data_IF_433251639434
#
_entry.id   IF_433251639434
#
_cell.length_a   1.000
_cell.length_b   1.000
_cell.length_c   1.000
_cell.angle_alpha   90.00
_cell.angle_beta   90.00
_cell.angle_gamma   90.00
#
_symmetry.space_group_name_H-M   'P 1'
#
loop_
_entity.id
_entity.type
_entity.pdbx_description
1 polymer ?
#
# COMPACT_ATOMS: atom_id res chain seq x y z
N UNK A 1 -10.46 -2.02 0.16
CA UNK A 1 -12.08 -2.14 -0.39
C UNK A 1 -13.39 -1.75 0.72
N UNK A 2 -14.31 -1.01 0.02
CA UNK A 2 -15.41 -0.46 0.57
C UNK A 2 -16.60 -1.94 0.61
N UNK A 3 -16.39 -1.72 1.86
CA UNK A 3 -17.73 -2.77 1.88
C UNK A 3 -19.04 -2.90 1.65
N UNK A 4 -19.80 -4.06 0.65
CA UNK A 4 -21.13 -4.45 0.34
C UNK A 4 -21.76 -3.76 1.75
N UNK A 5 -22.37 -2.61 1.63
CA UNK A 5 -23.80 -2.78 2.71
C UNK A 5 -24.21 -1.32 3.09
N UNK A 6 -24.75 -1.06 4.63
CA UNK A 6 -25.43 0.33 4.38
C UNK A 6 -24.64 1.62 5.40
N UNK A 7 -22.90 1.27 5.40
CA UNK A 7 -22.48 1.94 6.13
C UNK A 7 -21.02 2.59 5.54
N UNK A 8 -20.71 1.95 4.27
CA UNK A 8 -19.54 2.55 3.92
C UNK A 8 -18.34 2.61 4.78
N UNK A 9 -17.62 3.77 4.57
CA UNK A 9 -16.53 4.25 5.45
C UNK A 9 -17.46 4.51 6.95
N UNK A 10 -18.64 5.44 7.06
CA UNK A 10 -19.18 5.91 8.57
C UNK A 10 -18.74 4.89 9.22
N UNK A 11 -19.28 4.10 9.37
CA UNK A 11 -18.81 2.99 10.35
C UNK A 11 -17.22 2.98 10.79
N UNK A 12 -16.45 2.71 9.88
CA UNK A 12 -15.40 3.04 10.21
C UNK A 12 -14.84 4.33 10.80
N UNK A 13 -15.08 5.88 10.36
CA UNK A 13 -14.88 6.80 10.67
C UNK A 13 -15.16 7.25 12.37
N UNK A 14 -16.37 6.10 12.10
CA UNK A 14 -17.27 6.47 13.40
C UNK A 14 -16.55 5.82 14.87
N UNK A 15 -15.05 4.40 14.28
CA UNK A 15 -14.60 3.98 15.68
C UNK A 15 -13.18 4.44 15.46
N UNK A 16 -13.18 4.41 14.49
CA UNK A 16 -11.33 4.96 14.22
C UNK A 16 -10.79 6.35 14.22
N UNK A 17 -11.78 7.28 13.52
CA UNK A 17 -11.52 8.60 12.75
C UNK A 17 -11.66 8.63 11.59
N UNK A 18 -11.09 9.41 10.91
CA UNK A 18 -11.05 10.07 9.36
C UNK A 18 -10.37 8.43 8.99
N UNK A 19 -10.70 8.58 7.39
CA UNK A 19 -10.43 7.09 6.43
C UNK A 19 -9.00 7.94 5.90
N UNK A 20 -8.27 9.13 5.83
CA UNK A 20 -7.69 9.81 5.54
C UNK A 20 -6.88 10.66 6.27
N UNK A 21 -5.39 10.59 6.37
CA UNK A 21 -4.83 11.60 7.39
C UNK A 21 -3.39 11.84 7.50
N UNK A 22 -2.69 12.53 8.09
CA UNK A 22 -1.20 12.71 8.33
C UNK A 22 -0.99 13.13 9.61
N UNK A 23 0.34 12.42 10.02
CA UNK A 23 1.23 12.53 11.22
C UNK A 23 2.44 12.77 11.01
N UNK A 24 3.37 13.17 11.77
CA UNK A 24 4.55 13.06 11.93
C UNK A 24 4.93 12.33 13.10
N UNK A 25 6.19 11.40 12.56
CA UNK A 25 6.99 10.72 13.97
C UNK A 25 8.41 10.61 13.58
N UNK A 26 8.97 10.80 14.48
CA UNK A 26 10.20 11.54 14.09
C UNK A 26 10.75 12.49 13.21
N UNK A 27 11.82 11.90 12.35
CA UNK A 27 11.53 12.93 10.93
C UNK A 27 10.92 12.52 9.54
N UNK A 28 9.85 11.48 9.69
CA UNK A 28 9.31 10.95 8.66
C UNK A 28 7.74 11.99 9.06
N UNK A 29 7.72 12.10 7.97
CA UNK A 29 5.43 12.25 8.03
C UNK A 29 5.15 11.45 6.86
N UNK A 30 4.25 10.64 7.63
CA UNK A 30 2.84 9.58 7.30
C UNK A 30 2.17 10.15 6.51
N UNK A 31 1.31 9.61 5.50
CA UNK A 31 0.14 9.70 4.67
C UNK A 31 -0.70 8.73 4.63
N UNK A 32 -1.52 9.02 5.21
CA UNK A 32 -2.76 7.87 5.01
C UNK A 32 -3.93 8.25 4.38
N UNK A 33 -4.03 8.15 2.47
CA UNK A 33 -4.75 7.98 1.71
C UNK A 33 -6.16 7.10 1.30
N UNK A 34 -6.96 7.67 1.47
CA UNK A 34 -8.28 7.06 0.88
C UNK A 34 -8.49 6.14 -0.54
N UNK A 35 -9.17 5.72 -0.48
CA UNK A 35 -9.55 5.44 -1.84
C UNK A 35 -11.03 5.74 -2.29
N UNK A 36 -11.20 6.38 -3.62
CA UNK A 36 -12.80 6.81 -3.87
C UNK A 36 -13.58 5.78 -5.05
N UNK A 37 -13.12 4.41 -4.95
CA UNK A 37 -14.03 3.58 -5.72
C UNK A 37 -13.68 1.99 -4.80
N UNK A 38 -14.82 1.59 -4.76
CA UNK A 38 -15.44 0.25 -4.09
C UNK A 38 -17.34 0.16 -4.56
N UNK A 39 -17.51 -0.69 -3.30
CA UNK A 39 -19.60 -0.88 -3.53
C UNK A 39 -19.84 -0.24 -3.00
N UNK A 40 -19.28 1.29 -2.50
CA UNK A 40 -19.73 2.37 -1.98
C UNK A 40 -19.20 3.71 -2.55
N UNK A 41 -20.29 5.06 -2.94
CA UNK A 41 -19.69 6.12 -3.20
C UNK A 41 -19.17 6.93 -1.96
N UNK A 42 -17.89 7.12 -2.20
CA UNK A 42 -17.51 8.15 -1.19
C UNK A 42 -17.96 9.69 -1.45
N UNK A 43 -18.19 10.12 -0.31
CA UNK A 43 -17.97 11.85 -0.25
C UNK A 43 -17.29 12.70 -0.81
N UNK A 44 -16.33 12.49 -1.11
CA UNK A 44 -15.01 12.72 -1.27
C UNK A 44 -14.80 12.80 -3.46
N UNK A 45 -14.12 13.14 -3.80
CA UNK A 45 -13.56 13.43 -5.12
C UNK A 45 -11.84 12.90 -5.06
N UNK A 46 -11.42 12.38 -6.25
CA UNK A 46 -9.70 12.62 -6.15
C UNK A 46 -9.46 13.97 -6.14
N UNK A 47 -10.19 14.72 -7.13
CA UNK A 47 -9.78 16.06 -6.97
C UNK A 47 -9.59 16.49 -5.05
N UNK A 48 -10.51 15.94 -4.54
CA UNK A 48 -10.59 16.45 -2.87
C UNK A 48 -9.32 15.84 -2.37
N UNK A 49 -8.98 14.71 -2.54
CA UNK A 49 -7.20 13.96 -2.23
C UNK A 49 -6.51 15.16 -2.59
N UNK A 50 -6.13 15.32 -3.51
CA UNK A 50 -5.19 16.01 -4.86
C UNK A 50 -5.26 17.22 -3.82
N UNK A 51 -6.16 17.97 -3.69
CA UNK A 51 -6.02 18.95 -2.60
C UNK A 51 -5.65 19.11 -1.37
N UNK A 52 -6.12 17.92 -0.75
CA UNK A 52 -5.84 17.81 0.72
C UNK A 52 -4.02 17.49 0.68
N UNK A 53 -4.01 16.71 -0.10
CA UNK A 53 -2.49 16.13 0.07
C UNK A 53 -1.54 17.01 -0.65
N UNK A 54 -1.63 17.78 -1.33
CA UNK A 54 -0.36 18.90 -2.20
C UNK A 54 -0.22 20.20 -0.87
N UNK A 55 -1.41 20.25 -0.13
CA UNK A 55 -1.67 21.16 1.05
C UNK A 55 -0.63 20.64 2.47
N UNK A 56 -1.08 19.36 2.64
CA UNK A 56 -0.48 18.45 3.15
C UNK A 56 0.64 18.15 3.35
N UNK A 57 1.40 18.10 1.90
CA UNK A 57 2.82 18.03 1.93
C UNK A 57 3.86 19.42 1.43
N UNK A 58 2.67 20.67 1.27
CA UNK A 58 3.10 22.11 1.53
C UNK A 58 3.91 21.92 2.61
N UNK A 59 3.42 21.62 3.73
CA UNK A 59 3.22 21.82 4.82
C UNK A 59 4.76 21.37 5.55
N UNK A 60 5.50 19.89 4.64
CA UNK A 60 6.46 19.22 5.54
C UNK A 60 8.08 20.31 5.27
N UNK A 61 8.73 19.86 6.26
CA UNK A 61 10.07 19.99 6.16
C UNK A 61 10.56 19.38 4.93
N UNK A 62 11.71 20.68 4.39
CA UNK A 62 12.62 20.19 3.37
C UNK A 62 13.25 18.96 3.20
N UNK A 63 13.66 18.06 4.79
CA UNK A 63 14.49 17.12 4.74
C UNK A 63 13.67 16.41 5.27
N UNK A 64 12.50 16.55 5.81
CA UNK A 64 11.69 15.39 6.30
C UNK A 64 11.29 14.10 5.31
N UNK A 65 11.34 13.13 5.71
CA UNK A 65 11.42 11.85 5.12
C UNK A 65 9.34 11.47 4.51
N UNK A 66 9.11 10.87 3.67
CA UNK A 66 7.54 10.72 3.15
C UNK A 66 7.43 9.63 3.37
N UNK A 67 6.26 8.75 4.03
CA UNK A 67 6.02 7.61 3.59
C UNK A 67 4.44 7.91 3.24
N UNK A 68 4.09 7.08 2.06
CA UNK A 68 2.52 6.88 2.08
C UNK A 68 1.92 5.25 2.14
N UNK A 69 0.76 5.57 3.10
CA UNK A 69 -0.16 3.80 3.16
C UNK A 69 -1.17 4.12 2.14
N UNK A 70 -1.73 3.42 1.90
CA UNK A 70 -3.09 3.53 0.52
C UNK A 70 -3.23 2.21 0.99
N UNK A 71 -4.45 1.64 0.44
CA UNK A 71 -5.10 0.33 0.38
C UNK A 71 -5.33 0.06 -1.16
N UNK A 72 -4.89 0.53 -2.31
CA UNK A 72 -4.80 0.11 -3.56
C UNK A 72 -3.79 1.22 -3.95
N UNK A 73 -3.08 1.29 -5.07
CA UNK A 73 -1.75 2.05 -5.03
C UNK A 73 -2.34 2.53 -5.97
N UNK A 74 -2.18 4.24 -5.77
CA UNK A 74 -3.21 5.40 -6.00
C UNK A 74 -1.88 5.81 -7.31
N UNK A 75 -0.88 5.37 -7.45
CA UNK A 75 0.13 6.02 -8.65
C UNK A 75 0.89 4.54 -9.14
N UNK A 76 1.05 5.03 -10.35
CA UNK A 76 1.77 4.13 -11.17
C UNK A 76 2.71 3.55 -10.89
N UNK A 77 3.07 2.37 -10.34
CA UNK A 77 4.56 1.68 -9.96
C UNK A 77 5.86 2.06 -10.30
N UNK A 78 6.07 2.60 -11.18
CA UNK A 78 6.91 3.42 -11.83
C UNK A 78 7.16 4.99 -12.20
N UNK A 79 6.12 5.61 -11.77
CA UNK A 79 5.92 7.01 -11.93
C UNK A 79 6.17 7.51 -10.74
N UNK A 80 5.56 7.21 -9.32
CA UNK A 80 5.39 8.21 -8.40
C UNK A 80 4.40 9.36 -8.57
N UNK A 81 3.60 9.38 -9.84
CA UNK A 81 2.86 10.62 -9.51
C UNK A 81 1.63 10.27 -9.05
N UNK A 82 1.03 10.75 -8.70
CA UNK A 82 -0.48 10.68 -7.81
C UNK A 82 -1.23 11.83 -9.46
N UNK A 83 -2.48 11.23 -10.04
CA UNK A 83 -3.03 12.11 -10.75
C UNK A 83 -4.56 12.23 -10.51
N UNK A 84 -5.61 12.94 -10.10
CA UNK A 84 -6.87 13.43 -9.87
C UNK A 84 -7.43 13.28 -11.04
N UNK A 85 -7.11 14.10 -12.02
CA UNK A 85 -7.62 14.31 -13.72
C UNK A 85 -5.78 14.99 -14.64
N UNK A 86 -6.03 15.32 -15.20
CA UNK A 86 -4.98 15.73 -16.62
C UNK A 86 -3.97 16.96 -16.11
N UNK A 87 -5.04 18.00 -15.26
CA UNK A 87 -4.58 19.32 -14.47
C UNK A 87 -4.38 19.19 -12.64
N UNK A 88 -4.98 18.59 -12.01
CA UNK A 88 -4.54 17.64 -11.33
C UNK A 88 -3.27 16.80 -10.63
N UNK A 89 -1.69 16.92 -10.88
CA UNK A 89 -0.88 15.81 -10.72
C UNK A 89 -0.04 16.24 -9.78
N UNK A 90 0.48 15.29 -9.01
CA UNK A 90 1.44 15.72 -7.72
C UNK A 90 2.85 14.10 -8.00
N UNK A 91 3.96 15.38 -8.62
CA UNK A 91 5.07 14.59 -8.41
C UNK A 91 5.63 13.72 -7.41
N UNK A 92 5.72 12.64 -6.35
CA UNK A 92 6.15 12.51 -5.12
C UNK A 92 7.64 12.20 -4.99
N UNK A 93 8.36 12.19 -6.05
CA UNK A 93 9.45 12.27 -6.00
C UNK A 93 10.25 13.67 -6.13
N UNK A 94 8.93 14.79 -5.92
CA UNK A 94 9.38 16.02 -5.34
C UNK A 94 9.81 15.99 -4.23
N UNK A 95 9.80 15.11 -3.40
CA UNK A 95 9.86 15.37 -1.97
C UNK A 95 10.95 14.37 -1.49
N UNK A 96 11.32 14.04 -0.13
CA UNK A 96 11.87 12.76 0.61
C UNK A 96 11.02 11.67 0.44
N UNK A 97 10.52 11.06 -0.55
CA UNK A 97 9.57 9.94 -0.46
C UNK A 97 10.29 8.96 -0.25
N UNK A 98 10.13 8.12 0.91
CA UNK A 98 10.65 6.84 1.11
C UNK A 98 9.77 5.42 0.37
N UNK A 99 8.48 5.32 0.50
CA UNK A 99 8.07 4.45 0.35
C UNK A 99 6.47 4.88 -0.29
N UNK A 100 5.81 4.10 -0.81
CA UNK A 100 4.33 4.16 -0.92
C UNK A 100 4.22 2.35 -0.54
N UNK A 101 3.39 2.06 0.71
CA UNK A 101 2.76 0.89 0.75
C UNK A 101 1.16 1.00 1.39
N UNK A 102 1.05 -0.42 0.08
CA UNK A 102 -0.54 -0.35 -0.08
C UNK A 102 -0.89 -2.17 -0.10
N UNK A 103 -1.69 -2.50 0.19
CA UNK A 103 -2.44 -3.95 0.43
C UNK A 103 -3.33 -4.19 -0.91
N UNK A 104 -4.57 -4.53 -1.31
CA UNK A 104 -5.49 -4.92 -2.15
C UNK A 104 -5.20 -5.65 -2.71
N UNK A 105 -3.90 -6.20 -3.68
CA UNK A 105 -3.53 -7.33 -4.60
C UNK A 105 -3.42 -9.25 -4.21
N UNK A 106 -3.25 -8.59 -2.57
CA UNK A 106 -2.69 -10.05 -1.90
C UNK A 106 -1.83 -10.49 -2.15
N UNK A 107 -0.73 -9.87 -2.34
CA UNK A 107 0.90 -10.84 -2.77
C UNK A 107 1.65 -9.91 -2.20
N UNK A 108 2.58 -10.27 -1.85
CA UNK A 108 3.92 -9.99 -1.10
C UNK A 108 4.79 -9.31 -2.44
N UNK A 109 5.23 -7.85 -2.53
CA UNK A 109 5.77 -7.18 -3.37
C UNK A 109 6.67 -6.42 -2.70
N UNK A 110 7.98 -6.16 -3.27
CA UNK A 110 8.77 -5.14 -3.06
C UNK A 110 9.85 -5.03 -3.93
N UNK A 111 9.51 -3.34 -4.66
CA UNK A 111 10.57 -2.89 -5.66
C UNK A 111 11.30 -1.65 -4.89
N UNK A 112 12.38 -1.47 -5.15
CA UNK A 112 13.41 -0.31 -4.89
C UNK A 112 13.62 0.42 -6.02
N UNK A 113 13.29 1.98 -6.35
CA UNK A 113 13.44 2.48 -7.66
C UNK A 113 13.71 3.67 -7.39
N UNK A 114 15.19 3.85 -7.37
CA UNK A 114 16.36 4.88 -6.89
C UNK A 114 16.23 5.30 -5.49
N UNK A 115 15.84 4.53 -4.72
CA UNK A 115 15.68 4.73 -2.96
C UNK A 115 14.37 5.16 -2.54
N UNK A 116 13.10 4.68 -3.58
CA UNK A 116 12.31 4.66 -3.33
C UNK A 116 11.55 3.32 -3.31
N UNK A 117 10.62 2.93 -2.35
CA UNK A 117 10.24 1.57 -2.18
C UNK A 117 8.94 1.47 -2.91
N UNK A 118 8.20 0.66 -3.10
CA UNK A 118 6.44 0.23 -3.62
C UNK A 118 6.67 -0.89 -3.39
N UNK A 119 5.42 -0.87 -2.01
CA UNK A 119 5.75 -2.08 -1.11
C UNK A 119 3.95 -2.58 -1.04
N UNK A 120 3.90 -4.37 -1.22
CA UNK A 120 2.78 -5.14 -1.19
C UNK A 120 2.73 -5.88 0.01
N UNK A 121 1.58 -6.08 0.64
CA UNK A 121 1.65 -7.46 1.51
C UNK A 121 0.61 -8.10 1.48
N UNK A 122 0.41 -9.25 1.41
CA UNK A 122 -0.72 -10.40 1.36
C UNK A 122 -1.47 -10.06 2.90
N UNK A 123 -2.78 -10.90 2.60
CA UNK A 123 -3.16 -10.83 3.96
C UNK A 123 -2.86 -11.96 5.34
N UNK A 124 -3.25 -11.10 6.35
CA UNK A 124 -2.96 -12.14 7.97
C UNK A 124 -3.63 -13.33 7.88
N UNK A 125 -4.91 -13.56 7.04
CA UNK A 125 -6.13 -14.78 7.28
C UNK A 125 -5.92 -15.48 6.49
N UNK A 126 -5.94 -15.51 4.94
CA UNK A 126 -5.94 -15.88 3.65
C UNK A 126 -4.89 -16.20 2.85
N UNK A 127 -3.18 -15.36 2.98
CA UNK A 127 -2.20 -15.55 2.83
C UNK A 127 -2.51 -14.91 0.79
N UNK A 128 -1.33 -15.30 0.15
CA UNK A 128 -1.37 -14.23 -1.03
C UNK A 128 -2.29 -15.07 -2.17
N UNK A 129 -2.63 -14.19 -3.34
CA UNK A 129 -2.89 -15.50 -4.67
C UNK A 129 -1.54 -15.21 -5.08
N UNK A 130 -0.53 -15.31 -4.90
CA UNK A 130 0.45 -15.79 -5.29
C UNK A 130 1.35 -17.10 -4.33
N UNK A 131 0.32 -18.22 -3.78
CA UNK A 131 0.17 -19.03 -3.02
C UNK A 131 1.42 -18.34 -1.63
N UNK A 132 1.48 -17.37 -0.77
CA UNK A 132 2.05 -17.35 -0.17
C UNK A 132 1.47 -18.04 1.39
N UNK A 133 1.74 -17.87 2.36
CA UNK A 133 1.02 -18.30 3.73
C UNK A 133 0.33 -16.59 3.52
N UNK A 134 -0.12 -16.99 5.45
CA UNK A 134 -0.70 -15.83 5.76
C UNK A 134 0.28 -14.62 6.48
N UNK A 135 0.27 -13.48 6.12
CA UNK A 135 1.47 -12.85 6.65
C UNK A 135 1.92 -11.49 6.55
N UNK A 136 2.51 -10.99 7.28
CA UNK A 136 2.54 -9.33 7.86
C UNK A 136 3.82 -8.65 7.54
N UNK A 137 4.46 -7.78 7.10
CA UNK A 137 5.57 -7.32 6.98
C UNK A 137 6.01 -5.82 8.05
N UNK A 138 6.99 -6.74 8.42
CA UNK A 138 7.85 -5.28 9.66
C UNK A 138 8.62 -4.09 8.59
N UNK A 139 8.33 -3.42 8.72
CA UNK A 139 9.26 -2.19 7.92
C UNK A 139 9.71 -1.32 9.40
N UNK A 140 11.16 -1.07 9.21
CA UNK A 140 11.88 -0.50 10.15
C UNK A 140 12.52 0.94 9.19
N UNK A 141 12.23 2.03 10.01
CA UNK A 141 12.49 3.14 9.62
C UNK A 141 14.13 3.77 10.52
N UNK A 142 14.93 3.62 10.57
CA UNK A 142 16.23 4.18 10.77
C UNK A 142 16.30 5.57 11.02
N UNK A 143 17.21 6.34 11.80
CA UNK A 143 17.65 7.81 12.09
C UNK A 143 17.90 8.30 10.85
N UNK A 144 18.38 7.70 10.08
CA UNK A 144 18.81 8.34 8.64
C UNK A 144 18.24 8.27 7.80
N UNK A 145 16.72 7.74 7.63
CA UNK A 145 15.71 7.47 6.85
C UNK A 145 15.63 6.46 6.18
N UNK A 146 16.41 5.47 6.34
CA UNK A 146 16.68 4.25 5.32
C UNK A 146 15.49 3.02 5.58
N UNK A 147 14.97 2.69 5.04
CA UNK A 147 14.23 1.73 5.10
C UNK A 147 14.70 -0.14 5.37
N UNK A 148 13.92 -0.65 5.99
CA UNK A 148 14.55 -2.18 5.96
C UNK A 148 13.09 -3.10 5.87
N UNK A 149 12.87 -3.78 5.04
CA UNK A 149 11.78 -4.57 5.38
C UNK A 149 11.96 -5.91 5.46
N UNK A 150 11.00 -6.82 6.09
CA UNK A 150 11.13 -8.20 6.41
C UNK A 150 9.84 -9.12 6.65
N UNK A 151 9.58 -9.53 5.86
CA UNK A 151 7.80 -10.71 5.59
C UNK A 151 8.31 -11.76 7.23
N UNK A 152 7.17 -11.44 7.54
CA UNK A 152 6.66 -12.68 8.97
C UNK A 152 5.51 -13.71 8.48
N UNK A 153 5.14 -14.56 8.41
CA UNK A 153 4.67 -15.60 8.33
C UNK A 153 3.47 -15.49 9.62
N UNK A 154 2.17 -15.20 9.76
CA UNK A 154 1.81 -15.93 10.95
C UNK A 154 1.48 -17.20 11.58
N UNK A 155 1.42 -17.97 10.52
CA UNK A 155 1.58 -19.15 10.81
C UNK A 155 2.37 -20.12 9.39
N UNK A 156 3.21 -21.12 9.70
CA UNK A 156 3.78 -22.24 8.90
C UNK A 156 3.46 -23.06 9.35
N UNK A 157 2.61 -24.17 8.25
CA UNK A 157 2.98 -25.27 8.22
C UNK A 157 3.74 -26.11 7.29
N UNK A 158 4.72 -26.99 7.49
CA UNK A 158 5.72 -27.54 6.92
C UNK A 158 4.84 -28.57 5.70
N UNK A 159 4.46 -28.12 4.45
CA UNK A 159 3.66 -28.05 3.48
C UNK A 159 4.89 -28.42 2.19
N UNK A 160 4.77 -29.74 1.04
CA UNK A 160 5.37 -30.13 -0.08
C UNK A 160 3.82 -29.97 -0.94
N UNK A 161 3.87 -29.06 -1.75
CA UNK A 161 2.92 -29.20 -3.10
C UNK A 161 3.32 -29.74 -4.19
N UNK A 162 3.05 -30.09 -5.07
CA UNK A 162 3.37 -31.23 -5.92
C UNK A 162 2.58 -30.06 -7.12
N UNK A 163 3.47 -29.21 -7.70
CA UNK A 163 2.44 -28.61 -9.32
C UNK A 163 2.50 -29.26 -10.02
N UNK A 164 3.67 -29.95 -10.45
CA UNK A 164 3.88 -30.27 -11.87
C UNK A 164 4.65 -31.62 -11.46
N UNK A 165 4.43 -32.72 -12.49
CA UNK A 165 3.24 -32.99 -12.83
C UNK A 165 2.18 -32.98 -11.93
N UNK A 166 1.02 -33.04 -12.37
CA UNK A 166 -0.20 -33.31 -11.54
C UNK A 166 -0.62 -34.64 -11.67
N UNK A 167 -1.54 -35.41 -10.59
CA UNK A 167 -1.86 -36.77 -11.02
C UNK A 167 -2.37 -36.84 -12.24
N UNK A 168 -2.02 -38.01 -13.12
CA UNK A 168 -2.78 -38.58 -14.17
C UNK A 168 -1.28 -37.83 -15.16
N UNK A 169 -0.58 -37.09 -15.13
CA UNK A 169 0.72 -36.76 -16.08
C UNK A 169 1.20 -37.46 -16.08
N UNK A 170 1.42 -38.27 -16.96
CA UNK A 170 2.65 -38.65 -17.63
C UNK A 170 3.26 -38.31 -18.24
N UNK A 171 4.65 -37.44 -17.92
CA UNK A 171 5.24 -37.10 -18.90
C UNK A 171 6.30 -38.11 -19.72
N UNK A 172 6.09 -38.24 -20.75
CA UNK A 172 7.23 -39.00 -21.60
C UNK A 172 8.34 -38.12 -21.12
N UNK A 173 9.41 -38.98 -21.12
CA UNK A 173 10.70 -38.68 -21.26
C UNK A 173 10.76 -38.74 -22.74
N UNK A 174 11.75 -37.43 -23.07
CA UNK A 174 11.86 -37.03 -25.16
C UNK A 174 13.58 -37.26 -24.64
#
# INVERSE_FOLDING_TARGET
DLVKGSYGEELYESLYGPTWYSFDMGNVHYVVTPIDHGDHPTNYTQKDVYNWLKNDLAMMKKEQALILFNHDLFTASDTFVFKADKEHTLDLRAFNTKAQIYGHMHYNYVRNQNGIYTICTGTLDKGGIDHSPSSFREIKVDGNDNITTQLRYTFIEPQIAIVSPMNNQISAAT
#
